data_IF_739746916907
#
_entry.id   IF_739746916907
#
_cell.length_a   1.000
_cell.length_b   1.000
_cell.length_c   1.000
_cell.angle_alpha   90.00
_cell.angle_beta   90.00
_cell.angle_gamma   90.00
#
_symmetry.space_group_name_H-M   'P 1'
#
loop_
_entity.id
_entity.type
_entity.pdbx_description
1 polymer ?
#
# COMPACT_ATOMS: atom_id res chain seq x y z
N UNK A 1 -11.53 20.62 9.70
CA UNK A 1 -10.08 20.22 10.44
C UNK A 1 -9.84 18.84 10.94
N UNK A 2 -9.15 18.33 9.83
CA UNK A 2 -8.73 16.58 10.60
C UNK A 2 -8.43 16.75 12.09
N UNK A 3 -8.69 15.77 13.19
CA UNK A 3 -9.38 15.41 14.43
C UNK A 3 -7.46 14.48 14.95
N UNK A 4 -6.17 15.30 14.72
CA UNK A 4 -5.22 14.27 15.32
C UNK A 4 -4.94 14.64 16.72
N UNK A 5 -4.63 13.80 17.80
CA UNK A 5 -4.25 14.18 19.16
C UNK A 5 -3.16 13.10 19.42
N UNK A 6 -1.68 13.23 19.68
CA UNK A 6 -1.01 12.58 19.90
C UNK A 6 -0.49 12.71 21.76
N UNK A 7 -0.46 11.40 22.03
CA UNK A 7 -0.70 11.29 23.86
C UNK A 7 0.78 11.13 23.90
N UNK A 8 1.68 11.21 24.57
CA UNK A 8 2.81 10.90 25.04
C UNK A 8 2.87 10.25 26.51
N UNK A 9 3.68 8.89 26.28
CA UNK A 9 3.93 7.92 27.03
C UNK A 9 2.53 7.70 27.94
N UNK A 10 1.52 7.20 27.04
CA UNK A 10 0.39 7.04 27.93
C UNK A 10 0.22 5.28 27.90
N UNK A 11 1.05 4.33 27.64
CA UNK A 11 1.39 3.25 27.91
C UNK A 11 3.00 3.35 28.23
N UNK A 12 3.18 2.54 29.71
CA UNK A 12 4.54 2.54 30.78
C UNK A 12 5.86 1.60 29.60
N UNK A 13 6.54 2.08 29.70
CA UNK A 13 7.60 1.39 28.69
C UNK A 13 8.10 0.20 29.09
N UNK A 14 7.98 -0.07 30.16
CA UNK A 14 8.40 -1.81 30.13
C UNK A 14 7.26 -2.52 29.78
N UNK A 15 6.02 -2.06 30.15
CA UNK A 15 4.71 -3.19 29.22
C UNK A 15 4.86 -2.78 27.57
N UNK A 16 5.72 -2.24 27.23
CA UNK A 16 5.46 -1.88 25.28
C UNK A 16 6.82 -2.58 24.80
N UNK A 17 7.48 -2.63 25.79
CA UNK A 17 9.29 -3.62 25.53
C UNK A 17 8.58 -4.89 25.79
N UNK A 18 7.88 -5.52 27.02
CA UNK A 18 7.50 -6.82 26.74
C UNK A 18 6.48 -7.07 25.79
N UNK A 19 5.89 -6.24 25.17
CA UNK A 19 4.78 -6.42 23.44
C UNK A 19 5.91 -6.46 23.05
N UNK A 20 6.83 -5.44 22.78
CA UNK A 20 7.72 -5.78 21.36
C UNK A 20 8.91 -7.16 21.41
N UNK A 21 9.09 -7.88 22.23
CA UNK A 21 9.92 -8.82 22.97
C UNK A 21 9.18 -10.11 22.38
N UNK A 22 7.82 -9.88 22.84
CA UNK A 22 6.96 -10.73 22.23
C UNK A 22 6.75 -10.85 20.82
N UNK A 23 6.59 -9.83 20.23
CA UNK A 23 6.32 -9.78 18.80
C UNK A 23 7.61 -10.41 17.85
N UNK A 24 9.05 -9.85 18.65
CA UNK A 24 10.15 -10.62 17.52
C UNK A 24 10.32 -12.04 17.67
N UNK A 25 9.73 -12.81 18.68
CA UNK A 25 10.04 -14.42 18.69
C UNK A 25 8.52 -14.65 17.99
N UNK A 26 7.59 -14.29 17.29
CA UNK A 26 6.50 -14.83 17.25
C UNK A 26 6.86 -15.09 15.13
N UNK A 27 6.46 -16.19 14.64
CA UNK A 27 6.82 -16.54 13.29
C UNK A 27 5.55 -15.93 12.40
N UNK A 28 5.98 -15.05 11.31
CA UNK A 28 4.70 -14.57 10.49
C UNK A 28 4.38 -14.77 9.36
N UNK A 29 3.18 -15.12 9.37
CA UNK A 29 2.71 -15.45 8.06
C UNK A 29 2.30 -14.31 7.02
N UNK A 30 2.78 -14.82 5.85
CA UNK A 30 2.51 -13.96 4.58
C UNK A 30 1.20 -14.46 3.88
N UNK A 31 -0.03 -13.91 4.04
CA UNK A 31 -1.06 -13.46 3.71
C UNK A 31 -1.46 -12.09 2.32
N UNK A 32 -2.19 -12.25 1.56
CA UNK A 32 -2.38 -11.52 0.12
C UNK A 32 -3.06 -10.17 0.54
N UNK A 33 -2.64 -8.78 0.25
CA UNK A 33 -3.12 -7.76 0.85
C UNK A 33 -4.37 -7.67 0.19
N UNK A 34 -5.76 -7.31 0.30
CA UNK A 34 -6.83 -6.49 -0.33
C UNK A 34 -6.83 -5.18 -0.97
N UNK A 35 -5.57 -4.46 -1.28
CA UNK A 35 -5.37 -3.71 -2.23
C UNK A 35 -4.93 -4.01 -3.91
N UNK A 36 -3.85 -4.97 -3.86
CA UNK A 36 -3.16 -5.33 -4.84
C UNK A 36 -3.03 -7.35 -5.01
N UNK A 37 -3.78 -7.66 -4.22
CA UNK A 37 -4.19 -8.96 -4.21
C UNK A 37 -2.77 -9.83 -4.31
N UNK A 38 -1.27 -9.56 -3.23
CA UNK A 38 -0.34 -10.22 -3.74
C UNK A 38 0.45 -10.38 -1.85
N UNK A 39 1.33 -11.67 -1.50
CA UNK A 39 1.21 -11.78 -0.18
C UNK A 39 2.40 -11.18 0.35
N UNK A 40 1.96 -9.92 1.39
CA UNK A 40 2.62 -9.12 2.31
C UNK A 40 2.65 -8.65 3.45
N UNK A 41 1.44 -9.39 4.16
CA UNK A 41 1.40 -9.56 5.41
C UNK A 41 2.19 -10.04 6.19
N UNK A 42 2.41 -9.40 7.66
CA UNK A 42 3.09 -10.35 8.72
C UNK A 42 2.11 -10.21 9.88
N UNK A 43 1.06 -11.05 9.54
CA UNK A 43 -0.27 -10.51 10.73
C UNK A 43 -0.12 -11.68 11.35
N UNK A 44 0.35 -11.10 12.94
CA UNK A 44 -0.58 -11.47 13.90
C UNK A 44 -1.72 -11.56 14.04
N UNK A 45 -2.77 -12.61 14.11
CA UNK A 45 -3.64 -12.68 15.23
C UNK A 45 -3.31 -12.78 16.94
N UNK A 46 -3.07 -11.67 16.71
CA UNK A 46 -2.51 -11.13 18.78
C UNK A 46 -4.58 -11.47 18.85
N UNK A 47 -4.62 -12.45 18.32
CA UNK A 47 -6.19 -13.20 19.36
C UNK A 47 -5.89 -12.70 21.16
N UNK A 48 -5.81 -11.10 21.32
CA UNK A 48 -5.31 -10.86 22.64
C UNK A 48 -7.53 -10.97 23.27
N UNK A 49 -8.22 -11.37 22.47
CA UNK A 49 -9.56 -11.66 22.61
C UNK A 49 -10.08 -12.27 21.20
N UNK A 50 -10.32 -13.93 20.86
CA UNK A 50 -11.10 -13.89 19.76
C UNK A 50 -12.36 -12.64 19.30
N UNK A 51 -12.51 -12.92 18.10
CA UNK A 51 -13.89 -12.00 17.40
C UNK A 51 -15.34 -12.95 18.35
N UNK A 52 -15.20 -14.03 18.60
CA UNK A 52 -16.01 -14.93 19.20
C UNK A 52 -16.15 -14.72 20.47
N UNK A 53 -15.12 -14.08 21.08
CA UNK A 53 -15.02 -13.44 22.66
C UNK A 53 -15.85 -12.48 22.72
N UNK A 54 -17.11 -12.39 23.22
CA UNK A 54 -18.15 -11.08 23.59
C UNK A 54 -17.34 -9.93 24.29
N UNK A 55 -16.27 -10.01 24.53
CA UNK A 55 -15.93 -9.18 25.53
C UNK A 55 -14.77 -7.67 24.88
N UNK A 56 -14.74 -7.83 23.87
CA UNK A 56 -13.65 -7.06 22.76
C UNK A 56 -15.03 -5.58 22.48
N UNK A 57 -16.71 -5.91 22.94
CA UNK A 57 -17.97 -4.82 22.82
C UNK A 57 -18.06 -4.30 24.27
N UNK A 58 -17.06 -5.12 25.25
CA UNK A 58 -17.77 -4.65 26.62
C UNK A 58 -16.13 -3.35 26.47
N UNK A 59 -15.21 -3.21 25.56
CA UNK A 59 -14.25 -1.89 25.99
C UNK A 59 -14.89 -1.15 25.59
N UNK A 60 -15.23 -0.16 26.51
CA UNK A 60 -15.87 1.58 26.01
C UNK A 60 -14.71 2.41 25.99
N UNK A 61 -14.21 2.97 25.15
CA UNK A 61 -13.08 3.78 25.05
C UNK A 61 -13.99 5.33 24.61
N UNK A 62 -13.25 5.73 25.86
CA UNK A 62 -13.69 7.06 25.70
C UNK A 62 -12.51 7.76 25.04
N UNK A 63 -12.74 9.21 24.24
CA UNK A 63 -12.16 9.53 23.50
C UNK A 63 -12.51 11.13 23.74
N UNK A 64 -11.39 11.97 23.99
CA UNK A 64 -11.06 13.52 23.98
C UNK A 64 -12.70 14.67 23.53
N UNK A 65 -13.22 15.34 24.56
CA UNK A 65 -14.31 15.66 23.46
C UNK A 65 -13.57 17.40 22.90
N UNK A 66 -14.40 17.46 22.03
CA UNK A 66 -14.26 18.40 20.99
C UNK A 66 -13.11 17.89 19.73
N UNK A 67 -12.60 16.62 19.98
CA UNK A 67 -11.84 15.60 18.60
C UNK A 67 -12.36 14.96 18.10
N UNK A 68 -13.25 14.35 18.73
CA UNK A 68 -14.43 13.38 18.03
C UNK A 68 -15.84 13.81 18.74
N UNK A 69 -16.88 13.96 17.52
CA UNK A 69 -18.29 14.03 17.41
C UNK A 69 -18.72 13.31 19.00
N UNK A 70 -19.93 14.21 19.47
CA UNK A 70 -20.50 13.17 20.40
C UNK A 70 -20.74 11.50 20.00
N UNK A 71 -19.62 10.65 20.08
CA UNK A 71 -19.78 9.45 20.01
C UNK A 71 -20.95 8.51 21.07
N UNK A 72 -22.06 8.19 20.56
CA UNK A 72 -23.19 7.83 21.76
C UNK A 72 -21.89 6.31 22.40
N UNK A 73 -21.94 5.41 21.95
CA UNK A 73 -21.20 4.34 22.20
C UNK A 73 -20.12 3.62 21.21
N UNK A 74 -19.22 4.01 20.89
CA UNK A 74 -18.12 3.99 20.74
C UNK A 74 -17.80 2.20 20.94
N UNK A 75 -17.26 1.60 19.86
CA UNK A 75 -16.70 0.34 20.58
C UNK A 75 -15.74 0.26 19.36
N UNK A 76 -14.17 -0.72 19.74
CA UNK A 76 -13.21 -1.39 19.74
C UNK A 76 -13.66 -2.52 18.33
N UNK A 77 -13.84 -2.54 17.21
CA UNK A 77 -13.67 -3.44 16.38
C UNK A 77 -12.68 -4.34 16.04
N UNK A 78 -11.49 -3.68 15.87
CA UNK A 78 -9.68 -4.89 15.59
C UNK A 78 -8.97 -3.75 16.36
N UNK A 79 -8.00 -5.06 16.90
CA UNK A 79 -6.61 -4.65 17.02
C UNK A 79 -5.88 -5.42 15.62
N UNK A 80 -4.98 -4.26 14.94
CA UNK A 80 -3.70 -5.28 14.32
C UNK A 80 -2.42 -4.53 14.47
N UNK A 81 -1.34 -6.14 14.75
CA UNK A 81 -0.35 -5.46 15.41
C UNK A 81 0.06 -5.58 13.74
N UNK A 82 1.65 -4.59 13.28
CA UNK A 82 2.04 -4.58 12.07
C UNK A 82 3.61 -4.68 12.43
N UNK A 83 4.43 -5.33 11.97
CA UNK A 83 6.10 -4.40 10.99
C UNK A 83 5.98 -4.37 9.96
N UNK A 84 6.73 -3.22 9.87
CA UNK A 84 7.15 -2.50 8.76
C UNK A 84 8.68 -2.79 8.60
N UNK A 85 8.96 -3.25 7.54
CA UNK A 85 10.30 -3.17 7.02
C UNK A 85 10.65 -2.86 5.61
N UNK A 86 11.97 -2.31 4.97
CA UNK A 86 12.35 -1.93 3.80
C UNK A 86 11.98 -2.92 2.62
N UNK A 87 11.16 -2.53 2.01
CA UNK A 87 10.88 -3.17 0.59
C UNK A 87 9.98 -4.62 1.02
N UNK A 88 9.49 -4.66 2.61
CA UNK A 88 8.12 -6.00 2.94
C UNK A 88 6.91 -4.99 3.04
N UNK A 89 7.08 -3.36 2.83
CA UNK A 89 5.55 -3.22 2.29
C UNK A 89 5.93 -2.53 0.85
N UNK A 90 5.78 -3.35 0.28
CA UNK A 90 4.98 -2.35 -1.50
C UNK A 90 4.51 -0.55 -0.85
N UNK A 91 5.35 0.57 -1.64
CA UNK A 91 4.76 1.80 -1.19
C UNK A 91 3.08 1.93 -0.82
N UNK A 92 2.68 1.80 0.41
CA UNK A 92 1.38 2.01 0.54
C UNK A 92 1.00 3.47 0.02
N UNK A 93 0.70 3.70 -0.69
CA UNK A 93 0.20 5.04 -0.90
C UNK A 93 -0.87 5.61 0.46
N UNK A 94 -0.96 6.99 0.46
CA UNK A 94 -1.44 7.52 1.23
C UNK A 94 -3.22 6.87 1.35
N UNK A 95 -3.62 6.56 2.55
CA UNK A 95 -5.19 6.17 2.50
C UNK A 95 -5.91 6.67 3.74
N UNK A 96 -7.07 6.44 3.78
CA UNK A 96 -7.78 6.42 4.86
C UNK A 96 -7.99 4.87 5.31
N UNK A 97 -8.49 4.86 6.39
CA UNK A 97 -9.08 3.49 7.36
C UNK A 97 -10.34 3.66 6.92
N UNK A 98 -10.60 3.49 5.72
CA UNK A 98 -12.06 3.13 5.23
C UNK A 98 -13.48 2.65 5.83
N UNK A 99 -13.24 1.78 7.14
CA UNK A 99 -13.86 1.25 7.77
C UNK A 99 -13.90 1.58 9.20
N UNK A 100 -12.90 2.75 9.77
CA UNK A 100 -12.72 2.84 11.23
C UNK A 100 -13.17 4.43 11.31
N UNK A 101 -14.40 4.65 12.57
CA UNK A 101 -14.55 6.40 12.96
C UNK A 101 -13.26 6.91 12.95
N UNK A 102 -12.26 5.92 14.62
CA UNK A 102 -10.94 6.46 14.49
C UNK A 102 -10.10 5.39 14.85
N UNK A 103 -8.84 6.06 14.71
CA UNK A 103 -7.80 4.39 14.89
C UNK A 103 -6.65 5.43 15.56
N UNK A 104 -6.28 4.48 16.63
CA UNK A 104 -5.18 4.54 17.25
C UNK A 104 -3.71 4.01 17.31
N UNK A 105 -3.02 4.50 16.85
CA UNK A 105 -1.42 3.73 16.76
C UNK A 105 -0.25 4.15 17.69
N UNK A 106 -0.31 3.24 18.14
CA UNK A 106 0.97 3.03 19.66
C UNK A 106 2.26 2.74 19.05
N UNK A 107 3.25 3.83 19.41
CA UNK A 107 4.57 3.22 19.07
C UNK A 107 4.88 2.24 19.81
N UNK A 108 5.67 1.55 19.47
CA UNK A 108 6.75 0.55 20.46
C UNK A 108 7.91 0.07 19.48
N UNK A 109 8.43 0.56 18.97
CA UNK A 109 9.59 0.84 18.29
C UNK A 109 10.43 1.94 18.56
N UNK A 110 11.88 2.07 19.20
CA UNK A 110 12.50 2.99 19.68
C UNK A 110 12.95 3.86 17.92
N UNK A 111 12.81 5.29 18.14
CA UNK A 111 12.82 6.39 16.97
C UNK A 111 14.39 5.62 16.33
N UNK A 112 15.69 5.55 16.93
CA UNK A 112 16.71 5.23 16.47
C UNK A 112 16.78 4.12 15.71
N UNK A 113 15.59 2.63 15.68
CA UNK A 113 16.05 1.87 15.37
C UNK A 113 15.54 1.12 13.87
N UNK A 114 14.95 2.88 13.25
CA UNK A 114 14.43 2.87 11.54
C UNK A 114 14.23 4.36 11.52
N UNK A 115 14.59 4.29 10.03
CA UNK A 115 14.48 5.44 9.09
C UNK A 115 13.21 5.40 8.36
N UNK A 116 12.13 6.39 8.63
CA UNK A 116 10.91 6.91 8.05
C UNK A 116 9.49 6.34 9.38
N UNK A 117 8.81 6.00 9.12
CA UNK A 117 7.42 6.47 10.38
C UNK A 117 6.12 6.27 9.29
N UNK A 118 4.68 6.51 10.70
CA UNK A 118 4.07 6.71 10.05
C UNK A 118 3.95 7.53 10.11
N UNK A 119 3.18 8.38 8.38
CA UNK A 119 3.25 9.64 7.97
C UNK A 119 1.64 9.94 7.70
N UNK A 120 1.91 11.62 7.92
CA UNK A 120 0.43 12.52 7.91
C UNK A 120 0.84 12.66 5.91
N UNK A 121 -0.49 13.01 4.87
CA UNK A 121 -0.37 13.94 3.88
C UNK A 121 -1.49 14.25 3.87
N UNK A 122 -1.55 15.70 3.85
CA UNK A 122 -3.01 16.55 4.16
C UNK A 122 -3.27 16.93 2.97
N UNK A 123 -2.47 16.89 1.58
CA UNK A 123 -2.65 17.49 0.54
C UNK A 123 -2.13 16.54 -0.76
N UNK A 124 -2.57 16.27 -1.97
CA UNK A 124 -2.42 15.44 -2.79
C UNK A 124 -1.02 15.39 -3.06
N UNK A 125 -0.11 16.48 -3.57
CA UNK A 125 1.39 16.14 -3.37
C UNK A 125 1.82 15.65 -2.11
N UNK A 126 2.92 14.78 -2.50
CA UNK A 126 3.81 13.94 -1.62
C UNK A 126 4.65 14.73 -0.73
N UNK A 127 5.26 15.51 -1.10
CA UNK A 127 5.87 17.19 -0.41
C UNK A 127 5.14 17.54 1.01
N UNK A 128 4.03 17.03 1.13
CA UNK A 128 3.06 17.64 2.20
C UNK A 128 3.15 16.20 3.37
N UNK A 129 4.02 15.23 3.04
CA UNK A 129 4.28 14.58 3.76
C UNK A 129 4.53 14.66 5.17
N UNK A 130 4.11 14.62 6.21
CA UNK A 130 4.91 14.88 7.52
C UNK A 130 4.84 13.77 8.38
N UNK A 131 5.97 13.10 9.01
CA UNK A 131 6.32 11.80 9.99
C UNK A 131 5.78 12.30 11.18
N UNK A 132 5.06 11.65 11.54
CA UNK A 132 4.80 11.33 13.27
C UNK A 132 5.93 10.43 13.76
N UNK A 133 6.77 12.07 14.70
CA UNK A 133 7.94 10.77 15.62
C UNK A 133 6.65 10.59 16.96
N UNK A 134 6.56 9.15 16.93
CA UNK A 134 6.05 8.57 18.54
C UNK A 134 7.17 7.30 18.77
N UNK A 135 7.61 8.04 20.02
CA UNK A 135 8.31 6.94 20.94
C UNK A 135 7.63 5.87 21.54
N UNK A 136 8.35 4.82 22.01
CA UNK A 136 7.52 3.94 23.14
C UNK A 136 6.62 4.34 23.85
N UNK A 137 5.41 3.67 23.69
CA UNK A 137 4.01 3.92 24.58
C UNK A 137 3.44 5.22 24.17
N UNK A 138 3.87 5.65 23.32
CA UNK A 138 2.75 6.89 22.37
C UNK A 138 1.89 6.53 21.33
N UNK A 139 0.94 7.39 21.74
CA UNK A 139 -0.27 6.80 20.66
C UNK A 139 -0.90 7.79 20.03
N UNK A 140 -0.55 8.43 19.24
CA UNK A 140 -1.02 9.10 17.98
C UNK A 140 -2.93 8.51 17.72
N UNK A 141 -3.92 9.44 17.85
CA UNK A 141 -5.54 8.91 17.66
C UNK A 141 -5.90 9.83 16.44
N UNK A 142 -6.52 9.42 15.55
CA UNK A 142 -6.82 10.24 14.73
C UNK A 142 -8.33 10.01 13.88
N UNK A 143 -9.13 10.73 13.41
CA UNK A 143 -10.52 10.16 12.97
C UNK A 143 -10.36 9.48 11.04
N UNK A 144 -11.22 9.13 10.90
CA UNK A 144 -12.04 8.36 9.09
C UNK A 144 -11.33 10.01 8.63
N UNK A 145 -11.09 10.85 8.58
CA UNK A 145 -10.89 11.76 7.61
C UNK A 145 -9.38 11.84 7.38
N UNK A 146 -9.01 11.13 8.03
CA UNK A 146 -6.64 11.48 8.22
C UNK A 146 -6.33 10.44 7.35
N UNK A 147 -5.61 11.33 5.77
CA UNK A 147 -4.71 10.81 5.14
C UNK A 147 -3.45 10.26 5.47
N UNK A 148 -3.17 9.58 5.82
CA UNK A 148 -1.82 8.58 6.37
C UNK A 148 -1.33 7.39 5.64
N UNK A 149 -0.17 7.06 5.89
CA UNK A 149 0.17 5.88 5.82
C UNK A 149 1.76 5.41 6.13
N UNK A 150 2.70 4.66 5.58
CA UNK A 150 3.66 4.31 6.62
C UNK A 150 4.84 4.20 6.04
N UNK A 151 5.82 4.77 5.56
CA UNK A 151 7.31 4.35 5.40
C UNK A 151 8.27 4.23 6.21
N UNK A 152 8.84 3.01 5.72
CA UNK A 152 9.89 2.46 6.62
C UNK A 152 10.96 2.28 5.54
N UNK A 153 12.14 2.99 5.15
CA UNK A 153 13.59 2.48 4.15
C UNK A 153 15.00 1.86 5.29
N UNK A 154 14.90 2.48 5.77
CA UNK A 154 15.87 1.33 6.97
C UNK A 154 15.23 0.79 8.23
N UNK A 155 16.10 -0.47 9.00
CA UNK A 155 15.27 -0.90 10.12
C UNK A 155 14.02 -1.59 10.24
N UNK A 156 13.59 -1.60 11.60
CA UNK A 156 12.20 -2.60 11.30
C UNK A 156 11.65 -1.56 12.78
N UNK A 157 10.36 -0.98 11.67
CA UNK A 157 9.21 -0.68 12.68
C UNK A 157 7.89 -1.25 12.88
N UNK A 158 7.72 -1.46 14.61
CA UNK A 158 6.42 -2.07 14.95
C UNK A 158 5.17 -1.13 14.96
N UNK A 159 3.98 -1.25 14.61
CA UNK A 159 3.16 -0.49 15.42
C UNK A 159 1.91 -1.47 15.93
N UNK A 160 1.37 -1.02 16.89
CA UNK A 160 -0.05 -1.51 17.02
C UNK A 160 -1.08 -0.73 17.06
N UNK A 161 -2.48 -1.10 16.32
CA UNK A 161 -3.24 0.01 15.92
C UNK A 161 -4.36 -0.73 16.24
N UNK A 162 -5.11 0.27 17.24
CA UNK A 162 -6.52 -0.20 17.21
C UNK A 162 -7.86 0.82 16.46
N UNK A 163 -8.68 -0.19 15.80
CA UNK A 163 -9.52 0.65 15.12
C UNK A 163 -10.92 0.55 15.86
N UNK A 164 -11.23 1.79 16.20
CA UNK A 164 -12.93 1.85 16.39
C UNK A 164 -13.77 2.30 15.53
N UNK A 165 -15.18 1.74 16.01
CA UNK A 165 -16.27 2.27 15.07
C UNK A 165 -16.70 3.51 16.11
N UNK A 166 -18.15 4.30 15.67
CA UNK A 166 -19.41 4.84 16.00
C UNK A 166 -19.85 4.09 17.25
N UNK A 167 -19.92 2.73 16.71
CA UNK A 167 -21.37 2.22 17.76
C UNK A 167 -20.93 0.93 17.78
N UNK A 168 -21.45 0.33 19.07
CA UNK A 168 -21.31 -1.06 18.95
C UNK A 168 -22.17 -2.21 18.04
N UNK A 169 -23.29 -1.37 17.35
CA UNK A 169 -23.96 -1.88 16.27
C UNK A 169 -23.09 -2.04 14.83
N UNK A 170 -22.49 -0.97 14.70
CA UNK A 170 -21.13 -1.22 13.52
C UNK A 170 -19.99 -1.93 13.58
N UNK A 171 -19.68 -2.47 14.75
CA UNK A 171 -18.85 -3.42 15.48
C UNK A 171 -19.39 -5.01 15.03
N UNK A 172 -20.93 -4.80 14.97
CA UNK A 172 -21.10 -6.67 14.82
C UNK A 172 -21.44 -6.43 13.26
N UNK A 173 -22.09 -5.40 12.84
CA UNK A 173 -23.28 -5.65 11.36
C UNK A 173 -21.80 -5.22 10.24
N UNK A 174 -20.61 -4.47 10.84
CA UNK A 174 -19.48 -4.01 9.91
C UNK A 174 -20.00 -2.75 9.13
N UNK A 175 -20.77 -1.97 9.39
CA UNK A 175 -21.33 -0.98 8.69
C UNK A 175 -20.48 0.24 9.41
N UNK A 176 -20.63 1.25 8.53
CA UNK A 176 -20.17 2.49 8.76
C UNK A 176 -21.22 3.93 8.72
N UNK A 177 -22.16 4.10 9.56
CA UNK A 177 -23.26 4.85 9.05
C UNK A 177 -23.12 6.40 9.35
N UNK A 178 -21.98 6.51 9.87
CA UNK A 178 -21.58 8.02 10.19
C UNK A 178 -20.51 8.72 8.99
N UNK A 179 -20.21 7.88 7.68
CA UNK A 179 -20.20 8.87 6.76
C UNK A 179 -21.45 8.94 5.72
N UNK A 180 -22.45 8.48 5.98
CA UNK A 180 -23.59 8.95 5.58
C UNK A 180 -24.15 10.21 6.09
N UNK A 181 -23.98 10.28 7.49
CA UNK A 181 -24.11 11.29 8.04
C UNK A 181 -23.19 12.26 7.97
N UNK A 182 -21.71 12.13 7.85
CA UNK A 182 -21.13 13.03 7.26
C UNK A 182 -20.80 13.73 5.63
N UNK A 183 -21.44 12.59 5.07
CA UNK A 183 -21.53 13.21 3.13
C UNK A 183 -22.74 13.93 3.15
N UNK A 184 -23.96 13.95 4.49
CA UNK A 184 -25.10 14.30 4.37
C UNK A 184 -25.15 15.93 3.31
N UNK A 185 -26.11 16.68 2.82
CA UNK A 185 -25.91 17.84 1.88
C UNK A 185 -26.05 19.15 3.52
N UNK A 186 -25.24 19.57 3.87
CA UNK A 186 -25.12 20.75 4.59
C UNK A 186 -24.15 21.31 4.62
N UNK A 187 -24.16 22.65 5.43
CA UNK A 187 -22.32 23.02 5.44
C UNK A 187 -21.44 22.36 6.00
N UNK A 188 -21.48 21.82 6.83
CA UNK A 188 -20.60 20.51 7.24
C UNK A 188 -20.32 19.08 6.58
N UNK A 189 -21.04 19.20 5.30
CA UNK A 189 -20.14 17.91 4.51
C UNK A 189 -18.86 17.69 4.60
N UNK A 190 -18.74 16.77 4.66
CA UNK A 190 -17.30 16.08 4.85
C UNK A 190 -16.79 15.54 3.47
N UNK A 191 -15.98 16.03 2.94
CA UNK A 191 -15.74 15.89 1.54
C UNK A 191 -15.01 14.25 1.02
N UNK A 192 -14.31 14.20 2.76
CA UNK A 192 -13.55 12.77 2.86
C UNK A 192 -14.55 11.44 2.75
N UNK A 193 -15.97 11.95 3.69
CA UNK A 193 -16.91 11.18 3.49
C UNK A 193 -17.73 10.56 2.40
N UNK A 194 -17.81 11.74 1.52
CA UNK A 194 -17.97 11.35 0.00
C UNK A 194 -17.31 10.31 -0.36
N UNK A 195 -15.92 11.20 -0.28
CA UNK A 195 -14.89 9.53 -1.24
C UNK A 195 -15.17 8.88 -0.47
N UNK A 196 -15.19 8.36 0.88
CA UNK A 196 -15.33 7.46 1.54
C UNK A 196 -16.33 6.24 0.82
N UNK A 197 -17.80 7.00 0.82
CA UNK A 197 -18.85 6.28 0.22
C UNK A 197 -18.67 6.18 -1.07
N UNK A 198 -18.36 6.77 -1.59
CA UNK A 198 -18.03 5.94 -3.49
C UNK A 198 -17.20 4.69 -3.19
N UNK A 199 -15.93 4.83 -2.67
CA UNK A 199 -15.13 3.57 -2.55
C UNK A 199 -15.94 2.47 -2.18
N UNK A 200 -17.20 2.42 -0.97
CA UNK A 200 -17.74 1.45 -0.71
C UNK A 200 -18.92 1.40 -1.18
N UNK A 201 -19.37 2.16 -1.94
CA UNK A 201 -20.16 1.46 -3.13
C UNK A 201 -20.09 0.81 -4.44
N UNK A 202 -18.43 1.19 -4.67
CA UNK A 202 -17.81 0.82 -5.70
C UNK A 202 -17.50 -0.66 -5.37
N UNK A 203 -16.82 -1.28 -4.07
CA UNK A 203 -16.34 -2.12 -4.20
C UNK A 203 -17.60 -3.59 -2.99
N UNK A 204 -18.55 -2.40 -3.12
CA UNK A 204 -19.56 -3.29 -2.06
C UNK A 204 -19.43 -4.04 -0.51
N UNK A 205 -19.06 -2.89 -0.17
CA UNK A 205 -18.57 -3.32 1.49
C UNK A 205 -19.10 -2.74 2.55
N UNK A 206 -18.70 -2.73 3.69
CA UNK A 206 -19.43 -1.93 5.21
C UNK A 206 -21.00 -1.91 5.03
N UNK A 207 -21.13 -2.68 4.74
CA UNK A 207 -22.98 -2.48 4.69
C UNK A 207 -23.64 -2.04 3.06
N UNK A 208 -22.99 -1.83 2.54
CA UNK A 208 -23.05 -1.05 0.98
C UNK A 208 -22.95 -2.32 0.03
N UNK A 209 -24.31 -2.30 -0.79
CA UNK A 209 -24.24 -3.48 -2.02
C UNK A 209 -23.19 -2.74 -3.03
N UNK A 210 -22.87 -3.28 -4.30
CA UNK A 210 -21.99 -2.71 -5.27
C UNK A 210 -22.98 -2.02 -6.15
N UNK A 211 -22.90 -0.72 -6.33
CA UNK A 211 -22.94 0.12 -7.14
C UNK A 211 -22.49 1.42 -7.90
N UNK A 212 -22.31 1.00 -8.95
CA UNK A 212 -21.31 1.88 -9.48
C UNK A 212 -22.22 3.52 -9.78
N UNK A 213 -23.44 3.53 -10.05
CA UNK A 213 -23.41 4.78 -10.42
C UNK A 213 -23.98 5.50 -9.29
N UNK A 214 -24.00 4.71 -7.92
CA UNK A 214 -23.89 5.66 -6.51
C UNK A 214 -22.38 5.91 -6.55
N UNK A 215 -21.52 4.82 -6.65
CA UNK A 215 -20.33 5.27 -6.39
C UNK A 215 -19.42 6.98 -7.32
N UNK A 216 -20.19 7.11 -8.44
CA UNK A 216 -19.75 7.79 -9.51
C UNK A 216 -20.47 9.14 -8.80
N UNK A 217 -21.71 9.11 -8.20
CA UNK A 217 -22.08 10.28 -7.85
C UNK A 217 -21.59 10.79 -6.98
N UNK A 218 -21.03 9.83 -5.50
CA UNK A 218 -20.55 10.31 -4.39
C UNK A 218 -19.17 11.05 -4.68
N UNK A 219 -18.48 10.19 -6.05
CA UNK A 219 -17.22 10.52 -6.21
C UNK A 219 -17.14 12.21 -7.05
N UNK A 220 -18.48 12.50 -7.81
CA UNK A 220 -18.65 13.44 -8.18
C UNK A 220 -18.41 14.87 -7.63
N UNK A 221 -19.48 14.79 -6.18
CA UNK A 221 -19.62 15.31 -5.36
C UNK A 221 -17.94 15.64 -4.45
N UNK A 222 -17.15 14.97 -4.15
CA UNK A 222 -16.36 14.93 -3.84
C UNK A 222 -15.13 15.21 -4.61
N UNK A 223 -14.95 15.58 -6.00
CA UNK A 223 -14.26 15.47 -6.66
C UNK A 223 -14.50 17.35 -7.40
N UNK A 224 -16.21 17.56 -7.56
CA UNK A 224 -16.28 19.30 -7.79
C UNK A 224 -15.91 19.60 -6.36
N UNK A 225 -15.86 19.56 -5.48
CA UNK A 225 -14.99 19.97 -3.86
C UNK A 225 -13.67 19.94 -4.06
N UNK A 226 -12.61 19.43 -5.07
CA UNK A 226 -11.23 19.42 -5.41
C UNK A 226 -10.71 17.89 -4.33
N UNK A 227 -11.52 17.16 -3.92
CA UNK A 227 -11.07 16.11 -3.63
C UNK A 227 -9.95 15.00 -4.35
N UNK A 228 -8.76 15.03 -4.28
CA UNK A 228 -7.72 14.14 -5.75
C UNK A 228 -7.94 12.89 -5.41
N UNK A 229 -8.25 12.41 -4.98
CA UNK A 229 -8.17 10.72 -5.38
C UNK A 229 -9.75 10.49 -5.33
N UNK A 230 -11.00 11.34 -5.25
CA UNK A 230 -12.05 10.87 -6.69
C UNK A 230 -12.30 11.77 -7.66
N UNK A 231 -11.58 12.53 -7.78
CA UNK A 231 -11.45 13.28 -8.93
C UNK A 231 -10.58 11.80 -9.77
N UNK A 232 -9.26 11.22 -9.41
CA UNK A 232 -8.74 10.15 -10.12
C UNK A 232 -9.72 9.03 -9.73
N UNK A 233 -10.37 8.62 -9.58
CA UNK A 233 -11.51 7.38 -9.56
C UNK A 233 -12.30 7.82 -9.90
N UNK A 234 -13.09 9.35 -10.53
CA UNK A 234 -13.91 9.29 -11.07
C UNK A 234 -13.79 9.32 -12.31
N UNK A 235 -12.14 9.65 -12.81
CA UNK A 235 -11.85 9.99 -14.03
C UNK A 235 -11.70 8.74 -14.99
N UNK A 236 -11.13 7.25 -13.81
CA UNK A 236 -11.66 6.03 -14.43
C UNK A 236 -12.89 5.47 -14.64
N UNK A 237 -14.04 5.93 -13.95
CA UNK A 237 -15.23 5.68 -13.77
C UNK A 237 -15.92 6.48 -15.30
N UNK A 238 -15.54 7.44 -16.01
CA UNK A 238 -15.93 8.30 -17.08
C UNK A 238 -15.67 7.91 -18.38
N UNK A 239 -16.34 7.51 -19.21
CA UNK A 239 -17.01 6.70 -20.65
C UNK A 239 -16.74 7.73 -21.34
N UNK A 240 -16.43 8.92 -20.92
CA UNK A 240 -16.20 10.21 -22.14
C UNK A 240 -14.20 10.56 -21.90
N UNK A 241 -13.51 10.75 -22.64
CA UNK A 241 -12.39 10.66 -22.56
C UNK A 241 -11.71 12.38 -22.49
N UNK A 242 -12.64 13.04 -22.64
CA UNK A 242 -12.68 14.39 -22.50
C UNK A 242 -12.65 14.91 -20.78
N UNK A 243 -13.54 14.15 -20.30
CA UNK A 243 -14.30 14.54 -19.01
C UNK A 243 -12.65 13.78 -18.02
N UNK A 244 -12.55 12.45 -18.56
CA UNK A 244 -11.60 11.60 -17.82
C UNK A 244 -10.06 12.31 -17.32
N UNK A 245 -9.91 12.91 -19.24
CA UNK A 245 -8.52 13.74 -18.89
C UNK A 245 -8.98 14.74 -17.88
N UNK A 246 -9.88 15.81 -17.73
CA UNK A 246 -9.92 16.89 -17.42
C UNK A 246 -9.82 16.77 -15.63
N UNK A 247 -10.50 15.56 -15.78
CA UNK A 247 -10.05 14.73 -13.31
C UNK A 247 -8.85 14.63 -13.23
N UNK A 248 -8.20 13.58 -14.18
CA UNK A 248 -6.49 13.39 -14.13
C UNK A 248 -6.39 14.65 -14.01
N UNK A 249 -6.37 15.69 -14.69
CA UNK A 249 -5.15 17.33 -15.05
C UNK A 249 -5.47 17.47 -13.52
N UNK A 250 -6.50 17.41 -13.26
CA UNK A 250 -7.44 18.60 -11.93
C UNK A 250 -6.68 17.94 -10.91
N UNK A 251 -6.51 16.57 -10.78
CA UNK A 251 -5.83 15.91 -9.32
C UNK A 251 -4.53 16.16 -9.27
N UNK A 252 -3.87 15.66 -10.68
CA UNK A 252 -2.34 15.94 -11.27
C UNK A 252 -1.58 17.29 -10.78
N UNK A 253 -2.29 18.23 -11.02
CA UNK A 253 -1.19 19.75 -10.92
C UNK A 253 -1.68 19.85 -9.60
N UNK A 254 -2.41 19.49 -8.85
CA UNK A 254 -2.05 19.45 -7.58
C UNK A 254 -1.18 18.39 -7.00
N UNK A 255 -0.42 17.42 -7.77
CA UNK A 255 0.41 16.45 -7.43
C UNK A 255 0.26 14.75 -6.88
N UNK A 256 -1.29 15.06 -6.91
CA UNK A 256 -1.56 13.37 -6.98
C UNK A 256 -0.92 12.48 -7.90
N UNK A 257 -0.05 11.74 -6.92
CA UNK A 257 1.02 10.72 -7.79
C UNK A 257 0.32 9.67 -8.70
N UNK A 258 -0.86 8.97 -8.48
CA UNK A 258 -1.34 8.37 -8.70
C UNK A 258 -2.45 8.59 -10.18
N UNK A 259 -2.86 10.13 -10.01
CA UNK A 259 -3.74 10.55 -10.80
C UNK A 259 -2.19 10.85 -12.39
N UNK A 260 -1.43 11.47 -11.63
CA UNK A 260 -0.06 11.99 -13.01
C UNK A 260 0.44 10.63 -13.43
N UNK A 261 0.17 9.44 -12.82
CA UNK A 261 0.29 7.92 -13.36
C UNK A 261 -0.56 7.95 -14.59
N UNK A 262 -1.48 8.13 -14.09
CA UNK A 262 -3.25 7.83 -15.02
C UNK A 262 -3.24 8.72 -16.22
N UNK A 263 -2.56 9.70 -15.94
CA UNK A 263 -2.92 10.96 -16.77
C UNK A 263 -1.76 10.44 -18.24
N UNK A 264 -0.62 10.00 -17.67
CA UNK A 264 0.33 9.91 -18.36
C UNK A 264 -0.03 9.21 -19.46
N UNK A 265 -0.60 7.58 -19.08
CA UNK A 265 -0.85 6.47 -19.45
C UNK A 265 -2.17 7.27 -20.97
N UNK A 266 -2.79 7.80 -19.86
CA UNK A 266 -4.47 8.36 -21.04
C UNK A 266 -3.53 8.78 -22.28
N UNK A 267 -2.18 10.00 -22.09
CA UNK A 267 -1.97 10.66 -22.79
C UNK A 267 -1.04 9.40 -23.91
N UNK A 268 -0.74 8.66 -23.55
CA UNK A 268 0.08 7.74 -24.13
C UNK A 268 -0.69 6.58 -25.28
N UNK A 269 -1.97 6.50 -25.12
CA UNK A 269 -3.16 5.46 -25.21
C UNK A 269 -3.65 6.37 -26.91
N UNK A 270 -3.41 7.90 -26.22
CA UNK A 270 -4.55 9.01 -27.37
C UNK A 270 -3.19 8.67 -28.47
N UNK A 271 -1.84 9.02 -27.96
CA UNK A 271 -0.59 8.99 -28.80
C UNK A 271 0.59 8.74 -28.26
N UNK A 272 1.17 7.43 -28.63
CA UNK A 272 2.06 6.96 -28.44
C UNK A 272 3.62 8.03 -28.19
N UNK A 273 3.66 8.80 -29.06
CA UNK A 273 4.80 9.66 -28.98
C UNK A 273 4.34 11.29 -28.66
N UNK A 274 3.00 11.16 -27.21
CA UNK A 274 3.19 12.79 -26.92
C UNK A 274 4.19 12.67 -25.72
N UNK A 275 4.83 13.62 -26.31
CA UNK A 275 6.06 14.09 -25.23
C UNK A 275 6.32 14.39 -24.23
N UNK A 276 4.44 15.33 -23.84
CA UNK A 276 3.70 15.37 -22.28
C UNK A 276 3.65 14.20 -21.01
N UNK A 277 3.54 13.11 -22.21
CA UNK A 277 3.02 11.90 -20.98
C UNK A 277 4.26 11.25 -20.28
N UNK A 278 5.19 11.54 -20.96
CA UNK A 278 6.71 11.54 -20.00
C UNK A 278 6.87 12.41 -18.87
N UNK A 279 6.80 13.74 -19.36
CA UNK A 279 6.70 14.77 -18.36
C UNK A 279 5.80 14.43 -16.79
N UNK A 280 4.86 14.04 -17.20
CA UNK A 280 3.66 13.68 -16.50
C UNK A 280 4.35 12.58 -15.54
N UNK A 281 4.67 11.04 -16.17
CA UNK A 281 4.93 10.03 -15.93
C UNK A 281 6.22 10.41 -14.45
N UNK A 282 7.08 10.93 -15.24
CA UNK A 282 8.40 11.22 -14.76
C UNK A 282 8.32 12.14 -12.94
N UNK A 283 7.07 13.21 -13.15
CA UNK A 283 6.77 13.40 -11.82
C UNK A 283 6.33 12.20 -10.94
N UNK A 284 5.30 11.70 -11.59
CA UNK A 284 4.94 10.57 -10.44
C UNK A 284 5.73 9.71 -10.34
N UNK A 285 6.90 9.50 -10.86
CA UNK A 285 8.15 8.38 -10.79
C UNK A 285 8.92 9.02 -9.66
N UNK A 286 8.81 10.39 -9.77
CA UNK A 286 9.46 10.72 -8.15
C UNK A 286 8.51 10.49 -6.81
N UNK A 287 7.63 9.82 -7.05
CA UNK A 287 6.82 9.83 -5.22
C UNK A 287 6.63 8.52 -5.58
N UNK A 288 6.27 7.53 -6.56
CA UNK A 288 5.61 6.58 -6.60
C UNK A 288 6.83 5.14 -7.43
N UNK A 289 7.08 4.33 -6.80
CA UNK A 289 8.39 3.19 -7.59
C UNK A 289 7.45 2.81 -8.83
N UNK A 290 6.03 2.52 -9.06
CA UNK A 290 5.39 1.47 -9.78
C UNK A 290 5.50 2.72 -11.17
N UNK A 291 5.51 4.36 -10.82
CA UNK A 291 5.60 4.96 -11.75
C UNK A 291 6.80 5.34 -12.57
N UNK A 292 7.99 4.73 -11.37
CA UNK A 292 9.60 4.66 -11.89
C UNK A 292 9.61 3.43 -12.71
N UNK A 293 9.09 2.14 -12.56
CA UNK A 293 9.21 1.28 -13.26
C UNK A 293 8.52 1.32 -14.83
N UNK A 294 7.34 2.27 -14.92
CA UNK A 294 6.42 2.94 -16.18
C UNK A 294 7.61 3.72 -17.04
N UNK A 295 8.30 4.36 -15.88
CA UNK A 295 9.53 5.50 -17.19
C UNK A 295 10.59 4.57 -17.22
N UNK A 296 11.15 3.29 -16.81
CA UNK A 296 12.26 2.69 -17.17
C UNK A 296 11.47 1.85 -18.45
N UNK A 297 10.19 1.21 -18.56
CA UNK A 297 9.27 0.21 -19.34
C UNK A 297 9.46 1.59 -20.93
N UNK A 298 9.02 2.96 -20.56
CA UNK A 298 8.95 4.30 -21.59
C UNK A 298 10.41 4.22 -22.45
N UNK A 299 11.58 4.45 -21.73
CA UNK A 299 12.78 4.50 -22.42
C UNK A 299 12.96 2.94 -22.91
N UNK A 300 12.61 2.26 -22.85
CA UNK A 300 12.85 0.28 -22.91
C UNK A 300 12.54 0.47 -24.25
N UNK A 301 10.89 0.95 -24.52
CA UNK A 301 10.41 0.87 -25.92
C UNK A 301 10.53 1.80 -26.55
N UNK A 302 11.34 3.11 -26.21
CA UNK A 302 11.48 4.29 -27.05
C UNK A 302 10.03 5.15 -27.42
N UNK A 303 9.37 5.02 -26.53
CA UNK A 303 7.81 5.48 -26.27
C UNK A 303 7.70 7.21 -25.52
N UNK A 304 7.24 7.74 -26.05
CA UNK A 304 7.34 9.27 -25.88
C UNK A 304 8.68 9.99 -25.49
N UNK A 305 9.48 9.24 -25.23
CA UNK A 305 11.19 9.24 -25.42
C UNK A 305 11.95 8.44 -26.39
N UNK A 306 13.16 8.82 -26.39
CA UNK A 306 14.07 7.89 -27.40
C UNK A 306 14.67 6.76 -26.53
N UNK A 307 14.38 5.54 -27.22
CA UNK A 307 14.85 4.18 -26.78
C UNK A 307 16.48 4.38 -26.23
N UNK A 308 16.26 4.21 -24.70
CA UNK A 308 17.88 4.01 -23.94
C UNK A 308 17.74 3.07 -22.57
N UNK A 309 18.37 1.79 -23.35
CA UNK A 309 18.36 0.33 -22.14
C UNK A 309 19.11 1.32 -20.99
N UNK A 310 20.52 1.79 -21.04
CA UNK A 310 20.76 2.64 -19.73
C UNK A 310 20.17 3.13 -18.99
N UNK A 311 19.29 4.07 -19.74
CA UNK A 311 18.35 4.57 -18.92
C UNK A 311 17.00 4.04 -18.14
N UNK A 312 16.75 3.52 -18.81
CA UNK A 312 15.80 2.38 -18.90
C UNK A 312 16.18 1.26 -17.42
N UNK A 313 17.08 1.42 -17.17
CA UNK A 313 17.95 0.15 -16.04
C UNK A 313 18.21 1.20 -14.92
N UNK A 314 18.11 2.37 -15.11
CA UNK A 314 18.14 2.95 -13.88
C UNK A 314 17.79 3.81 -13.50
N UNK A 315 15.91 3.67 -13.95
CA UNK A 315 14.64 3.54 -13.40
C UNK A 315 14.16 2.55 -13.07
N UNK A 316 14.69 1.60 -13.67
CA UNK A 316 13.82 0.07 -12.64
C UNK A 316 14.52 -0.19 -11.61
N UNK A 317 16.04 0.22 -11.65
CA UNK A 317 16.87 -0.25 -10.78
C UNK A 317 16.12 1.07 -9.53
N UNK A 318 15.87 2.26 -9.29
CA UNK A 318 15.09 3.22 -8.65
C UNK A 318 13.74 2.81 -8.13
N UNK A 319 13.17 1.86 -9.10
CA UNK A 319 12.19 1.32 -8.74
C UNK A 319 11.74 0.10 -7.62
N UNK A 320 13.26 -0.87 -7.84
CA UNK A 320 12.98 -1.74 -7.22
C UNK A 320 14.01 -1.45 -6.02
N UNK A 321 14.68 -0.35 -5.84
CA UNK A 321 15.59 0.00 -4.54
C UNK A 321 14.35 0.53 -3.54
N UNK A 322 13.41 0.75 -4.06
CA UNK A 322 11.90 1.40 -3.07
C UNK A 322 10.95 0.03 -3.25
N UNK A 323 11.49 -0.92 -3.11
CA UNK A 323 10.42 -2.11 -2.80
C UNK A 323 9.39 -2.81 -4.02
N UNK A 324 9.56 -2.14 -5.09
CA UNK A 324 8.61 -2.47 -6.42
C UNK A 324 9.65 -3.53 -7.32
N UNK A 325 9.23 -4.69 -6.79
CA UNK A 325 10.55 -6.12 -7.28
C UNK A 325 10.40 -6.20 -8.86
N UNK A 326 8.87 -5.68 -9.84
CA UNK A 326 9.26 -6.05 -10.99
C UNK A 326 10.10 -5.36 -11.55
N UNK A 327 11.13 -4.21 -10.76
CA UNK A 327 12.01 -3.49 -11.35
C UNK A 327 13.25 -4.38 -11.52
N UNK A 328 13.71 -5.39 -10.31
CA UNK A 328 14.59 -6.13 -10.11
C UNK A 328 14.10 -7.28 -11.41
N UNK A 329 13.01 -7.77 -11.62
CA UNK A 329 12.45 -8.62 -12.47
C UNK A 329 13.43 -7.75 -13.92
N UNK A 330 13.24 -6.40 -14.86
CA UNK A 330 13.67 -6.25 -15.59
C UNK A 330 14.76 -5.98 -15.96
N UNK A 331 15.59 -5.48 -14.58
CA UNK A 331 16.85 -5.46 -14.47
C UNK A 331 17.42 -6.83 -15.04
N UNK A 332 17.03 -7.95 -14.20
CA UNK A 332 17.59 -9.53 -14.22
C UNK A 332 17.33 -9.53 -15.97
N UNK A 333 16.36 -9.23 -16.29
CA UNK A 333 16.04 -9.82 -17.99
C UNK A 333 17.37 -8.68 -18.78
N UNK A 334 17.37 -7.29 -18.48
CA UNK A 334 18.52 -6.72 -19.08
C UNK A 334 19.75 -7.35 -18.84
N UNK A 335 19.86 -8.19 -18.05
CA UNK A 335 21.66 -8.48 -17.54
C UNK A 335 21.54 -9.88 -18.93
N UNK A 336 20.19 -10.58 -18.60
CA UNK A 336 20.48 -11.51 -18.83
C UNK A 336 20.50 -11.20 -20.53
N UNK A 337 19.79 -10.30 -21.45
CA UNK A 337 20.21 -10.23 -22.67
C UNK A 337 21.36 -10.01 -23.12
N UNK A 338 22.38 -9.28 -22.06
CA UNK A 338 23.61 -8.83 -22.27
C UNK A 338 24.67 -10.09 -22.01
N UNK A 339 24.24 -11.02 -21.58
CA UNK A 339 24.88 -12.62 -21.21
C UNK A 339 25.56 -12.20 -20.04
N UNK A 340 24.99 -11.37 -18.77
CA UNK A 340 25.55 -11.35 -17.74
C UNK A 340 24.63 -12.11 -16.56
N UNK A 341 24.84 -13.84 -16.99
CA UNK A 341 23.79 -14.72 -15.86
C UNK A 341 24.31 -14.28 -14.48
N UNK A 342 25.07 -14.24 -14.40
CA UNK A 342 25.81 -14.12 -12.64
C UNK A 342 24.94 -12.75 -12.16
N UNK A 343 25.10 -11.82 -13.10
CA UNK A 343 24.05 -10.81 -11.95
C UNK A 343 22.68 -10.67 -12.40
N UNK A 344 22.06 -11.10 -13.61
CA UNK A 344 20.63 -11.42 -14.14
C UNK A 344 20.48 -13.03 -12.50
N UNK A 345 20.82 -13.51 -12.21
CA UNK A 345 20.82 -14.49 -11.26
C UNK A 345 20.81 -13.49 -9.84
N UNK A 346 21.25 -13.12 -9.74
CA UNK A 346 21.22 -11.73 -8.23
C UNK A 346 20.04 -11.06 -8.47
N UNK A 347 19.84 -10.08 -9.35
CA UNK A 347 18.69 -9.61 -9.30
C UNK A 347 17.54 -10.98 -9.42
N UNK A 348 17.20 -11.88 -10.11
CA UNK A 348 15.90 -12.61 -10.14
C UNK A 348 15.68 -13.34 -8.38
N UNK A 349 17.00 -13.74 -8.11
CA UNK A 349 17.17 -13.52 -6.52
C UNK A 349 16.28 -12.68 -5.53
N UNK A 350 16.71 -11.45 -5.64
CA UNK A 350 16.17 -10.59 -5.26
C UNK A 350 14.56 -10.18 -5.41
N UNK A 351 14.14 -10.64 -6.77
CA UNK A 351 12.88 -10.37 -7.34
C UNK A 351 12.00 -11.75 -6.79
N UNK A 352 12.11 -12.75 -6.75
CA UNK A 352 11.28 -13.66 -6.32
C UNK A 352 10.88 -13.69 -4.92
N UNK A 353 11.34 -12.40 -4.11
CA UNK A 353 10.68 -12.20 -2.53
C UNK A 353 9.30 -11.57 -3.02
N UNK A 354 9.07 -11.03 -3.80
CA UNK A 354 7.97 -9.97 -4.80
C UNK A 354 7.02 -10.61 -5.52
N UNK A 355 7.91 -11.44 -6.86
CA UNK A 355 7.23 -12.01 -7.75
C UNK A 355 7.93 -13.54 -8.14
N UNK A 356 6.98 -14.08 -7.27
CA UNK A 356 6.71 -15.54 -7.36
C UNK A 356 7.48 -16.39 -8.94
N UNK A 357 7.20 -15.44 -9.76
CA UNK A 357 7.57 -15.74 -11.78
C UNK A 357 8.89 -15.77 -11.92
N UNK A 358 9.71 -14.76 -11.16
CA UNK A 358 11.01 -14.57 -11.66
C UNK A 358 11.63 -15.96 -10.93
N UNK A 359 11.47 -17.06 -10.15
CA UNK A 359 11.78 -18.33 -10.09
C UNK A 359 12.39 -19.02 -11.18
N UNK A 360 11.24 -18.68 -12.35
CA UNK A 360 12.47 -19.48 -13.39
C UNK A 360 13.65 -18.71 -14.33
N UNK A 361 13.50 -17.83 -14.17
CA UNK A 361 14.22 -16.91 -14.72
C UNK A 361 15.73 -16.77 -13.85
N UNK A 362 15.48 -16.83 -12.20
CA UNK A 362 16.42 -17.38 -11.73
C UNK A 362 17.81 -18.64 -11.80
N UNK A 363 16.65 -19.59 -11.93
CA UNK A 363 17.10 -21.32 -12.27
C UNK A 363 17.53 -20.97 -13.22
N UNK A 364 17.31 -20.66 -14.34
CA UNK A 364 18.08 -20.76 -15.70
C UNK A 364 19.21 -19.67 -15.80
N UNK A 365 19.25 -18.47 -14.99
CA UNK A 365 20.42 -17.86 -15.03
C UNK A 365 21.80 -18.63 -14.24
N UNK A 366 21.21 -19.13 -13.43
CA UNK A 366 22.05 -19.88 -12.33
C UNK A 366 22.59 -20.80 -12.74
N UNK A 367 21.96 -21.67 -14.18
CA UNK A 367 22.29 -22.83 -14.67
C UNK A 367 23.57 -22.40 -15.74
N UNK A 368 23.35 -20.73 -16.18
CA UNK A 368 24.20 -20.61 -17.14
C UNK A 368 25.31 -20.25 -16.30
N UNK A 369 25.02 -19.63 -15.46
CA UNK A 369 26.16 -19.16 -14.60
C UNK A 369 27.20 -20.14 -13.81
N UNK A 370 26.72 -20.78 -13.53
CA UNK A 370 27.02 -21.90 -12.68
C UNK A 370 27.37 -23.46 -12.86
N UNK A 371 26.45 -23.61 -13.98
CA UNK A 371 25.87 -25.17 -14.26
C UNK A 371 25.71 -25.59 -13.86
N UNK A 372 24.70 -27.43 -13.78
CA UNK A 372 24.32 -28.11 -13.36
C UNK A 372 24.13 -28.58 -12.09
N UNK A 373 24.87 -28.51 -11.44
CA UNK A 373 25.29 -29.69 -10.50
C UNK A 373 24.76 -28.72 -8.85
N UNK A 374 24.58 -27.15 -9.34
CA UNK A 374 24.72 -26.22 -8.27
C UNK A 374 23.13 -26.06 -8.16
N UNK A 375 22.56 -26.23 -9.43
CA UNK A 375 20.88 -25.94 -9.31
C UNK A 375 19.90 -27.04 -8.87
N UNK A 376 20.68 -28.52 -8.95
CA UNK A 376 19.96 -29.40 -8.09
C UNK A 376 20.37 -29.21 -6.64
N UNK A 377 21.29 -28.59 -6.12
CA UNK A 377 21.30 -28.04 -4.72
C UNK A 377 20.32 -27.32 -4.28
N UNK A 378 20.06 -26.26 -4.53
CA UNK A 378 19.21 -25.30 -4.94
C UNK A 378 17.76 -25.32 -4.62
N UNK A 379 17.54 -26.40 -6.00
CA UNK A 379 16.09 -26.78 -6.23
C UNK A 379 15.54 -27.58 -4.91
N UNK A 380 16.53 -28.05 -4.23
CA UNK A 380 15.78 -28.91 -3.15
C UNK A 380 15.86 -28.04 -1.81
N UNK A 381 16.67 -27.17 -1.45
CA UNK A 381 15.95 -25.99 -0.87
C UNK A 381 14.97 -24.90 -0.83
N UNK A 382 14.92 -25.01 -2.26
CA UNK A 382 13.30 -23.48 -2.36
C UNK A 382 12.30 -24.68 -2.11
N UNK A 383 11.94 -26.13 -2.79
CA UNK A 383 11.19 -26.65 -2.10
C UNK A 383 10.57 -26.59 -0.50
N UNK A 384 11.53 -26.46 0.01
CA UNK A 384 11.26 -26.56 1.67
C UNK A 384 10.65 -25.67 2.05
N UNK A 385 10.99 -24.25 1.36
CA UNK A 385 10.61 -22.29 1.93
C UNK A 385 9.43 -22.01 0.81
N UNK A 386 9.00 -22.73 -0.54
CA UNK A 386 7.98 -21.71 -1.54
C UNK A 386 7.66 -23.07 -2.27
N UNK A 387 6.27 -23.57 -1.62
CA UNK A 387 5.30 -24.54 -2.20
C UNK A 387 5.42 -24.33 -3.70
N UNK A 388 5.37 -23.30 -4.68
CA UNK A 388 4.94 -23.10 -5.69
C UNK A 388 6.63 -23.45 -6.63
N UNK A 389 7.18 -22.86 -5.58
CA UNK A 389 8.92 -23.56 -6.08
C UNK A 389 9.32 -24.82 -6.26
N UNK A 390 8.58 -25.39 -5.36
CA UNK A 390 8.49 -27.13 -5.01
C UNK A 390 7.88 -27.98 -6.35
N UNK A 391 6.64 -27.07 -6.76
CA UNK A 391 6.14 -27.35 -8.11
C UNK A 391 6.71 -27.10 -9.47
N UNK A 392 7.13 -26.40 -9.50
CA UNK A 392 8.12 -26.02 -10.82
C UNK A 392 9.98 -26.69 -10.87
N UNK A 393 10.03 -27.46 -9.42
CA UNK A 393 11.19 -28.05 -9.20
C UNK A 393 10.38 -29.34 -9.60
N UNK A 394 9.71 -29.89 -8.92
CA UNK A 394 9.14 -31.35 -9.42
C UNK A 394 8.63 -31.50 -10.49
N UNK A 395 8.41 -30.58 -11.65
CA UNK A 395 8.44 -30.70 -12.93
C UNK A 395 9.08 -30.72 -13.72
N UNK A 396 10.69 -30.13 -13.00
CA UNK A 396 12.08 -30.38 -14.03
C UNK A 396 12.20 -32.07 -13.82
N UNK A 397 12.61 -32.34 -12.37
CA UNK A 397 12.56 -33.83 -12.28
C UNK A 397 11.80 -34.81 -12.98
N UNK A 398 10.65 -34.99 -13.28
CA UNK A 398 10.26 -35.31 -14.70
C UNK A 398 10.53 -35.10 -15.99
N UNK A 399 11.01 -34.03 -16.05
CA UNK A 399 11.59 -33.62 -17.66
C UNK A 399 13.04 -34.56 -17.81
N UNK A 400 14.09 -34.88 -16.64
CA UNK A 400 15.54 -34.80 -16.55
C UNK A 400 15.21 -36.32 -16.33
N UNK A 401 14.11 -37.43 -16.08
CA UNK A 401 14.32 -38.02 -15.83
C UNK A 401 13.25 -39.14 -16.75
N UNK A 402 13.74 -39.13 -18.19
CA UNK A 402 13.09 -39.86 -19.10
C UNK A 402 13.74 -39.45 -20.32
#
# INVERSE_FOLDING_TARGET
MSRVVCFRNLCPLETVLSVREFLKDQVYDTVSDSVDLAPSWEFYPVTLVSPSDDKMGDLQPSFPRGVFQNIPKPGLSEILVRRYRPGERRSHAVHYDGHAYATAVLGISEPEEFRGGLYLQPEASAESKRFCNLSPGDVVLHSFNLQHGVDVFEGERYSVIFWFKDSEASVKDGSTPWYDTMAAESSDTSVDALYNLGVQFELGVHGKEKDFEKAKDFYRRAAERGHHFAQNNLALLEADDQVAEKWLRAASEKGHSTAQMNLAIHLLCQDENDPTAAEWMKLAASQEPKAAFYMGDMYRRGVSVAEDLEEAAKWFRRSADRGFFPGFTELGLLSFATGDFEEAAKLFEAAVVGDPKAWEHLVTSRRLAYGESEVTQWGKLAGRGHPEAGFTAGRFHLIVGS
#
